data_IF_701210066254
#
_entry.id   IF_701210066254
#
_cell.length_a   1.000
_cell.length_b   1.000
_cell.length_c   1.000
_cell.angle_alpha   90.00
_cell.angle_beta   90.00
_cell.angle_gamma   90.00
#
_symmetry.space_group_name_H-M   'P 1'
#
loop_
_entity.id
_entity.type
_entity.pdbx_description
1 polymer ?
#
# COMPACT_ATOMS: atom_id res chain seq x y z
N UNK A 1 16.55 4.60 10.58
CA UNK A 1 16.53 3.37 9.96
C UNK A 1 16.44 2.51 11.13
N UNK A 2 15.80 1.16 11.15
CA UNK A 2 15.71 0.26 12.24
C UNK A 2 16.77 -0.61 11.12
N UNK A 3 17.59 -1.35 11.94
CA UNK A 3 18.80 -2.35 11.05
C UNK A 3 17.28 -3.40 11.06
N UNK A 4 18.36 -4.52 10.36
CA UNK A 4 17.63 -5.97 9.91
C UNK A 4 17.35 -6.69 10.95
N UNK A 5 18.24 -6.99 12.18
CA UNK A 5 18.25 -7.46 12.74
C UNK A 5 17.35 -6.94 14.07
N UNK A 6 17.25 -6.30 14.18
CA UNK A 6 15.94 -5.31 14.92
C UNK A 6 14.57 -5.51 14.37
N UNK A 7 14.53 -5.28 13.51
CA UNK A 7 13.09 -5.23 12.61
C UNK A 7 13.32 -6.76 12.27
N UNK A 8 13.80 -8.06 12.20
CA UNK A 8 14.00 -9.46 12.40
C UNK A 8 13.15 -10.09 13.79
N UNK A 9 13.72 -9.40 14.82
CA UNK A 9 13.32 -9.55 15.99
C UNK A 9 11.87 -9.11 16.69
N UNK A 10 11.28 -8.15 16.13
CA UNK A 10 10.46 -7.62 15.95
C UNK A 10 8.96 -8.03 14.79
N UNK A 11 8.87 -8.70 14.09
CA UNK A 11 8.48 -9.01 13.29
C UNK A 11 8.17 -10.57 13.23
N UNK A 12 9.31 -11.29 13.21
CA UNK A 12 9.43 -12.74 13.25
C UNK A 12 8.37 -13.50 14.28
N UNK A 13 8.47 -13.26 15.99
CA UNK A 13 7.46 -13.72 16.42
C UNK A 13 5.84 -13.54 16.78
N UNK A 14 5.85 -12.23 15.78
CA UNK A 14 4.74 -12.17 15.81
C UNK A 14 3.93 -13.15 15.02
N UNK A 15 4.83 -13.03 13.54
CA UNK A 15 4.16 -13.72 12.60
C UNK A 15 3.54 -15.24 12.97
N UNK A 16 5.09 -15.77 13.80
CA UNK A 16 5.23 -17.17 14.11
C UNK A 16 3.53 -17.24 14.95
N UNK A 17 3.99 -16.40 15.77
CA UNK A 17 2.77 -16.80 16.82
C UNK A 17 1.10 -16.30 16.31
N UNK A 18 1.14 -15.40 15.34
CA UNK A 18 -0.20 -15.82 14.82
C UNK A 18 -0.06 -17.10 14.05
N UNK A 19 0.36 -17.44 12.99
CA UNK A 19 0.36 -18.84 12.64
C UNK A 19 0.32 -20.10 13.29
N UNK A 20 0.92 -20.34 14.88
CA UNK A 20 0.75 -20.69 15.95
C UNK A 20 -0.76 -20.59 16.79
N UNK A 21 -1.07 -19.54 16.74
CA UNK A 21 -2.55 -19.33 17.23
C UNK A 21 -3.34 -19.54 16.04
N UNK A 22 -3.71 -20.44 14.95
CA UNK A 22 -4.51 -20.60 14.01
C UNK A 22 -5.03 -19.92 13.06
N UNK A 23 -4.45 -18.60 12.49
CA UNK A 23 -4.73 -17.57 12.37
C UNK A 23 -4.02 -17.85 10.52
N UNK A 24 -5.66 -18.26 9.37
CA UNK A 24 -5.37 -18.76 8.14
C UNK A 24 -5.08 -17.45 7.50
N UNK A 25 -5.85 -16.62 7.65
CA UNK A 25 -6.05 -14.97 6.72
C UNK A 25 -4.79 -14.72 6.01
N UNK A 26 -4.10 -14.12 5.06
CA UNK A 26 -3.45 -14.06 4.50
C UNK A 26 -2.07 -12.74 5.49
N UNK A 27 -1.07 -12.74 5.55
CA UNK A 27 -0.17 -12.21 6.47
C UNK A 27 0.68 -11.07 5.37
N UNK A 28 0.65 -9.89 5.67
CA UNK A 28 1.22 -9.11 4.77
C UNK A 28 2.56 -8.63 5.53
N UNK A 29 3.79 -8.69 4.97
CA UNK A 29 5.24 -7.97 6.06
C UNK A 29 5.47 -6.59 5.11
N UNK A 30 5.47 -5.88 6.37
CA UNK A 30 5.68 -4.48 5.42
C UNK A 30 7.10 -4.10 5.58
N UNK A 31 7.86 -3.96 4.45
CA UNK A 31 9.62 -4.14 4.40
C UNK A 31 9.93 -3.36 3.23
N UNK A 32 10.98 -3.15 3.39
CA UNK A 32 12.17 -2.82 2.50
C UNK A 32 13.38 -3.87 2.51
N UNK A 33 13.32 -4.48 3.28
CA UNK A 33 14.41 -5.08 3.47
C UNK A 33 14.51 -7.14 2.50
N UNK A 34 15.27 -7.55 1.72
CA UNK A 34 15.43 -8.82 1.22
C UNK A 34 14.95 -9.72 2.62
N UNK A 35 15.81 -9.71 3.40
CA UNK A 35 16.78 -10.36 4.22
C UNK A 35 15.45 -10.75 5.83
N UNK A 36 14.53 -9.63 5.56
CA UNK A 36 13.28 -9.42 6.56
C UNK A 36 12.24 -10.00 5.64
N UNK A 37 12.19 -9.78 4.31
CA UNK A 37 11.20 -9.96 3.67
C UNK A 37 11.19 -11.63 3.82
N UNK A 38 12.55 -12.50 3.03
CA UNK A 38 12.87 -13.86 3.44
C UNK A 38 12.31 -14.61 4.72
N UNK A 39 12.52 -14.06 5.46
CA UNK A 39 12.67 -14.19 7.06
C UNK A 39 11.18 -14.47 7.48
N UNK A 40 10.19 -13.12 7.35
CA UNK A 40 8.98 -13.01 7.17
C UNK A 40 8.02 -14.47 6.82
N UNK A 41 8.46 -14.32 5.45
CA UNK A 41 7.82 -15.74 4.43
C UNK A 41 8.22 -16.91 5.23
N UNK A 42 9.61 -17.19 5.37
CA UNK A 42 9.28 -18.56 6.09
C UNK A 42 9.06 -18.74 7.06
N UNK A 43 8.42 -17.61 8.16
CA UNK A 43 7.99 -17.41 8.72
C UNK A 43 6.58 -17.92 9.11
N UNK A 44 5.93 -17.97 8.03
CA UNK A 44 4.16 -17.93 7.16
C UNK A 44 3.72 -16.56 6.91
N UNK A 45 4.44 -15.60 6.64
CA UNK A 45 3.95 -14.12 5.74
C UNK A 45 3.78 -14.53 4.72
N UNK A 46 2.79 -13.83 3.78
CA UNK A 46 2.11 -14.97 2.42
C UNK A 46 2.22 -13.78 1.61
N UNK A 47 2.52 -11.79 1.86
CA UNK A 47 2.55 -10.94 1.01
C UNK A 47 3.63 -10.52 1.17
N UNK A 48 4.26 -9.60 0.36
CA UNK A 48 5.43 -8.64 0.71
C UNK A 48 4.75 -6.93 0.43
N UNK A 49 5.08 -6.26 1.29
CA UNK A 49 4.55 -4.89 1.14
C UNK A 49 5.80 -4.04 1.15
N UNK A 50 6.67 -3.47 -0.19
CA UNK A 50 7.65 -3.03 -0.19
C UNK A 50 7.55 -1.02 -0.81
N UNK A 51 7.52 -0.34 0.29
CA UNK A 51 7.34 1.13 0.09
C UNK A 51 8.22 1.74 -1.46
N UNK A 52 9.42 1.49 -1.04
CA UNK A 52 10.45 1.56 -2.54
C UNK A 52 10.53 0.67 -3.57
N UNK A 53 8.80 -0.38 -3.86
CA UNK A 53 9.42 -1.08 -4.57
C UNK A 53 10.46 -1.57 -5.52
N UNK A 54 11.26 -2.34 -4.90
CA UNK A 54 12.96 -3.10 -4.63
C UNK A 54 13.81 -1.98 -4.94
N UNK A 55 14.18 -0.80 -5.02
CA UNK A 55 15.03 0.15 -4.72
C UNK A 55 15.79 0.50 -3.69
N UNK A 56 15.25 -0.07 -2.80
CA UNK A 56 16.21 -0.01 -1.29
C UNK A 56 16.80 -1.27 -1.11
N UNK A 57 16.89 -2.47 -1.27
CA UNK A 57 17.70 -3.77 -1.43
C UNK A 57 17.24 -4.65 -2.87
N UNK A 58 18.44 -4.26 -3.17
CA UNK A 58 18.71 -4.96 -4.49
C UNK A 58 18.34 -6.57 -4.85
N UNK A 59 18.42 -7.04 -3.91
CA UNK A 59 17.51 -9.12 -3.45
C UNK A 59 16.19 -9.07 -3.61
N UNK A 60 15.66 -7.71 -3.30
CA UNK A 60 14.03 -7.87 -2.72
C UNK A 60 13.38 -8.59 -4.02
N UNK A 61 13.58 -8.28 -5.44
CA UNK A 61 12.80 -8.91 -6.37
C UNK A 61 13.25 -10.54 -6.66
N UNK A 62 14.97 -11.13 -6.34
CA UNK A 62 15.07 -12.02 -6.14
C UNK A 62 14.27 -13.19 -5.02
N UNK A 63 14.34 -12.73 -3.65
CA UNK A 63 13.41 -13.19 -2.78
C UNK A 63 11.86 -13.37 -2.86
N UNK A 64 11.18 -12.44 -3.50
CA UNK A 64 10.11 -12.64 -3.88
C UNK A 64 9.57 -13.38 -5.13
N UNK A 65 10.60 -13.38 -6.13
CA UNK A 65 10.32 -14.51 -7.04
C UNK A 65 10.06 -15.98 -6.38
N UNK A 66 11.90 -16.05 -5.94
CA UNK A 66 11.86 -17.63 -5.56
C UNK A 66 10.49 -17.42 -4.89
N UNK A 67 9.56 -17.04 -3.54
CA UNK A 67 8.84 -17.43 -2.72
C UNK A 67 7.65 -17.31 -3.97
N UNK A 68 7.37 -17.15 -4.82
CA UNK A 68 6.37 -16.75 -6.21
C UNK A 68 5.16 -16.15 -5.37
N UNK A 69 5.01 -15.81 -4.34
CA UNK A 69 4.24 -14.60 -3.71
C UNK A 69 3.65 -13.36 -4.16
N UNK A 70 2.61 -12.82 -3.46
CA UNK A 70 2.09 -11.36 -4.01
C UNK A 70 2.82 -10.45 -3.45
N UNK A 71 3.55 -9.61 -4.32
CA UNK A 71 4.37 -8.27 -4.26
C UNK A 71 3.37 -6.65 -4.07
N UNK A 72 3.80 -6.47 -3.15
CA UNK A 72 2.74 -4.74 -3.69
C UNK A 72 3.79 -3.91 -3.52
N UNK A 73 4.09 -3.14 -4.23
CA UNK A 73 5.04 -2.05 -4.65
C UNK A 73 4.54 -0.72 -4.45
N UNK A 74 4.97 0.23 -3.78
CA UNK A 74 4.73 1.27 -3.58
C UNK A 74 5.36 2.38 -4.11
N UNK A 75 5.23 3.72 -4.73
CA UNK A 75 5.92 4.78 -4.92
C UNK A 75 5.74 5.52 -3.67
N UNK A 76 7.16 6.77 -3.63
CA UNK A 76 7.91 7.54 -2.78
C UNK A 76 8.39 8.38 -2.92
N UNK A 77 8.51 9.78 -3.19
CA UNK A 77 9.40 10.74 -3.60
C UNK A 77 10.51 10.81 -1.80
N UNK A 78 11.41 10.71 -2.14
CA UNK A 78 12.34 11.06 -0.99
C UNK A 78 12.45 9.99 0.17
N UNK A 79 13.00 10.66 1.14
CA UNK A 79 12.97 9.60 1.86
C UNK A 79 11.73 9.58 3.39
N UNK A 80 11.33 8.68 3.97
CA UNK A 80 10.21 8.90 4.87
C UNK A 80 10.79 10.22 6.04
N UNK A 81 11.66 10.59 6.48
CA UNK A 81 12.05 12.27 7.30
C UNK A 81 11.77 13.18 6.61
N UNK A 82 11.96 13.45 5.17
CA UNK A 82 11.95 14.45 4.39
C UNK A 82 10.94 14.91 2.83
N UNK A 83 10.45 13.50 3.16
CA UNK A 83 9.94 13.50 2.09
C UNK A 83 8.20 14.58 2.12
N UNK A 84 7.92 14.72 3.51
CA UNK A 84 7.14 15.80 2.99
C UNK A 84 7.66 17.84 3.29
N UNK A 85 9.10 17.55 2.57
CA UNK A 85 9.55 19.00 2.81
C UNK A 85 9.56 19.43 1.12
N UNK A 86 8.32 20.11 1.00
CA UNK A 86 8.39 20.82 -0.62
C UNK A 86 8.66 19.72 -1.51
N UNK A 87 7.45 18.63 -1.47
CA UNK A 87 7.19 17.55 -2.44
C UNK A 87 6.71 18.15 -4.01
N UNK A 88 7.74 18.30 -5.24
CA UNK A 88 7.03 18.67 -6.39
C UNK A 88 7.01 17.75 -7.32
N UNK A 89 6.06 17.95 -8.17
CA UNK A 89 5.78 17.10 -9.25
C UNK A 89 5.36 18.03 -10.72
N UNK A 90 6.05 17.72 -11.52
CA UNK A 90 5.70 18.80 -12.82
C UNK A 90 3.69 17.99 -13.45
N UNK A 91 3.52 16.57 -13.20
CA UNK A 91 2.23 16.22 -13.31
C UNK A 91 2.65 14.98 -12.40
N UNK A 92 1.99 14.87 -11.11
CA UNK A 92 1.87 13.94 -10.17
C UNK A 92 1.62 12.45 -10.54
N UNK A 93 0.20 12.52 -11.32
CA UNK A 93 -0.67 11.57 -11.77
C UNK A 93 0.51 10.78 -12.91
N UNK A 94 0.63 11.80 -13.99
CA UNK A 94 1.52 10.74 -15.03
C UNK A 94 3.12 10.30 -15.05
N UNK A 95 3.52 11.36 -13.39
CA UNK A 95 5.29 10.78 -13.12
C UNK A 95 4.70 9.45 -12.07
N UNK A 96 4.09 9.33 -11.56
CA UNK A 96 3.92 8.18 -10.58
C UNK A 96 2.97 6.96 -11.55
N UNK A 97 2.42 7.14 -12.59
CA UNK A 97 2.44 6.22 -13.50
C UNK A 97 3.25 5.56 -14.04
N UNK A 98 4.17 6.51 -14.44
CA UNK A 98 5.50 6.01 -15.80
C UNK A 98 6.67 5.29 -14.58
N UNK A 99 6.36 6.12 -13.48
CA UNK A 99 7.58 5.07 -12.22
C UNK A 99 7.08 3.49 -11.84
N UNK A 100 5.94 3.40 -11.68
CA UNK A 100 4.67 2.49 -11.33
C UNK A 100 5.19 0.70 -12.31
N UNK A 101 5.06 2.22 -14.17
CA UNK A 101 5.17 0.88 -15.12
C UNK A 101 6.37 0.58 -15.16
N UNK A 102 7.36 1.88 -14.67
CA UNK A 102 8.77 0.67 -14.70
C UNK A 102 9.08 0.18 -14.11
N UNK A 103 8.54 -0.17 -12.76
CA UNK A 103 8.64 -0.78 -11.48
C UNK A 103 8.05 -2.36 -12.11
N UNK A 104 6.87 -2.41 -12.70
CA UNK A 104 6.13 -3.45 -13.02
C UNK A 104 7.00 -4.13 -14.13
N UNK A 105 7.31 -3.85 -15.08
CA UNK A 105 8.79 -4.13 -15.77
C UNK A 105 9.68 -4.96 -14.92
N UNK A 106 10.25 -4.49 -14.34
CA UNK A 106 11.67 -4.62 -13.55
C UNK A 106 11.15 -5.90 -13.00
N UNK A 107 10.11 -5.67 -12.06
CA UNK A 107 9.47 -6.90 -11.33
C UNK A 107 9.04 -8.19 -11.86
N UNK A 108 8.31 -7.75 -13.04
CA UNK A 108 8.10 -9.39 -13.97
C UNK A 108 9.21 -9.63 -14.46
N UNK A 109 10.37 -8.73 -15.24
CA UNK A 109 11.67 -9.42 -15.69
C UNK A 109 12.46 -10.49 -14.54
N UNK A 110 12.30 -9.61 -13.49
CA UNK A 110 12.53 -10.95 -12.09
C UNK A 110 12.07 -11.96 -11.82
N UNK A 111 11.11 -12.61 -12.94
CA UNK A 111 9.94 -13.65 -12.32
C UNK A 111 8.59 -12.97 -11.57
N UNK A 112 8.75 -12.10 -10.80
CA UNK A 112 7.64 -11.82 -9.88
C UNK A 112 6.16 -11.47 -10.74
N UNK A 113 5.32 -12.22 -10.98
CA UNK A 113 4.13 -12.33 -11.68
C UNK A 113 3.07 -11.66 -10.52
N UNK A 114 2.62 -11.87 -9.39
CA UNK A 114 1.54 -11.61 -8.57
C UNK A 114 1.85 -10.13 -8.14
N UNK A 115 1.33 -9.00 -9.02
CA UNK A 115 2.01 -7.72 -8.66
C UNK A 115 0.89 -6.55 -8.36
N UNK A 116 0.96 -5.95 -7.06
CA UNK A 116 -0.25 -5.19 -6.67
C UNK A 116 0.29 -4.10 -6.36
N UNK A 117 -0.17 -2.61 -6.97
CA UNK A 117 0.38 -1.32 -6.86
C UNK A 117 -0.18 -0.38 -5.79
N UNK A 118 0.42 0.60 -5.89
CA UNK A 118 -0.03 1.43 -4.41
C UNK A 118 0.82 2.85 -5.05
N UNK A 119 0.02 3.91 -5.33
CA UNK A 119 -0.04 5.00 -5.91
C UNK A 119 1.33 6.05 -4.44
N UNK A 120 1.03 5.55 -3.45
CA UNK A 120 1.81 6.02 -1.87
C UNK A 120 1.09 7.72 -1.79
N UNK A 121 -0.68 7.19 -1.48
CA UNK A 121 -1.28 8.74 -0.65
C UNK A 121 -0.27 9.30 0.56
N UNK A 122 0.10 9.99 0.65
CA UNK A 122 0.70 10.61 1.43
C UNK A 122 2.13 10.34 1.80
N UNK A 123 3.17 9.43 1.17
CA UNK A 123 4.42 9.81 0.49
C UNK A 123 4.52 10.41 -0.54
N UNK A 124 5.43 11.46 0.01
CA UNK A 124 5.88 12.94 -0.73
C UNK A 124 4.90 13.52 -1.57
N UNK A 125 4.01 14.04 -1.10
CA UNK A 125 2.80 14.68 -1.84
C UNK A 125 2.30 15.45 -1.03
N UNK A 126 1.46 16.61 -1.72
CA UNK A 126 0.93 17.54 -1.17
C UNK A 126 -0.59 17.26 -1.23
N UNK A 127 -1.59 18.20 -0.40
CA UNK A 127 -2.73 17.69 -0.36
C UNK A 127 -3.25 17.63 -1.92
N UNK A 128 -3.26 18.95 -2.46
CA UNK A 128 -3.56 18.74 -3.95
C UNK A 128 -2.91 17.34 -4.57
N UNK A 129 -1.69 17.16 -4.53
CA UNK A 129 -1.04 16.23 -5.21
C UNK A 129 -1.71 14.44 -4.77
N UNK A 130 -2.53 14.17 -3.40
CA UNK A 130 -2.96 13.43 -2.81
C UNK A 130 -4.27 13.07 -3.94
N UNK A 131 -4.95 14.44 -3.86
CA UNK A 131 -6.49 14.51 -4.18
C UNK A 131 -6.12 14.15 -5.73
N UNK A 132 -5.44 14.66 -6.98
CA UNK A 132 -5.67 14.49 -7.75
C UNK A 132 -5.10 12.92 -8.06
N UNK A 133 -4.26 12.48 -7.54
CA UNK A 133 -4.21 10.79 -7.17
C UNK A 133 -5.58 9.92 -7.02
N UNK A 134 -6.28 10.61 -6.54
CA UNK A 134 -7.54 9.83 -6.15
C UNK A 134 -8.65 10.09 -6.97
N UNK A 135 -8.40 11.59 -7.41
CA UNK A 135 -9.08 11.82 -8.48
C UNK A 135 -8.91 10.51 -10.11
N UNK A 136 -8.00 10.22 -10.62
CA UNK A 136 -7.14 9.96 -11.54
C UNK A 136 -6.93 8.33 -11.15
N UNK A 137 -7.83 7.61 -10.53
CA UNK A 137 -7.19 6.14 -10.05
C UNK A 137 -7.18 5.46 -11.40
N UNK A 138 -8.00 5.23 -12.23
CA UNK A 138 -7.89 5.18 -13.45
C UNK A 138 -7.08 4.92 -14.22
N UNK A 139 -6.28 5.97 -14.46
CA UNK A 139 -4.27 5.77 -14.66
C UNK A 139 -3.55 4.61 -14.50
N UNK A 140 -3.66 4.67 -13.09
CA UNK A 140 -3.02 3.40 -12.10
C UNK A 140 -4.03 2.01 -12.76
N UNK A 141 -4.68 1.79 -12.86
CA UNK A 141 -5.71 0.79 -12.76
C UNK A 141 -5.20 0.40 -14.38
N UNK A 142 -5.20 1.37 -15.54
CA UNK A 142 -4.78 0.94 -16.70
C UNK A 142 -3.47 0.06 -17.09
N UNK A 143 -2.20 0.11 -15.93
CA UNK A 143 -1.15 -0.73 -15.47
C UNK A 143 -1.46 -2.33 -15.50
N UNK A 144 -2.75 -2.70 -16.00
CA UNK A 144 -3.03 -4.03 -15.94
C UNK A 144 -2.83 -4.90 -14.79
N UNK A 145 -2.48 -4.15 -13.58
CA UNK A 145 -2.55 -5.18 -12.24
C UNK A 145 -3.19 -4.51 -11.19
N UNK A 146 -3.75 -4.69 -9.82
CA UNK A 146 -4.28 -4.53 -9.29
C UNK A 146 -3.86 -3.27 -8.42
N UNK A 147 -4.82 -2.00 -7.80
CA UNK A 147 -4.60 -1.09 -7.01
C UNK A 147 -4.75 -1.07 -5.62
N UNK A 148 -3.85 -1.29 -4.66
CA UNK A 148 -3.97 -0.48 -3.75
C UNK A 148 -3.91 0.76 -3.45
N UNK A 149 -5.10 0.89 -2.41
CA UNK A 149 -4.96 2.29 -1.42
C UNK A 149 -5.24 2.73 -0.25
N UNK A 150 -4.02 3.08 0.20
CA UNK A 150 -3.84 3.10 1.73
C UNK A 150 -3.93 4.75 2.16
N UNK A 151 -5.15 4.95 1.97
CA UNK A 151 -5.38 6.51 2.78
C UNK A 151 -5.80 6.59 4.24
N UNK A 152 -6.03 5.91 4.81
CA UNK A 152 -6.72 5.81 6.17
C UNK A 152 -5.71 6.41 7.51
N UNK A 153 -6.23 7.66 7.97
CA UNK A 153 -5.65 8.04 8.93
C UNK A 153 -4.68 8.79 8.72
N UNK A 154 -4.66 9.52 7.27
CA UNK A 154 -3.66 10.14 6.21
C UNK A 154 -3.68 11.54 6.65
N UNK A 155 -2.77 12.47 7.02
CA UNK A 155 -2.27 14.15 6.87
C UNK A 155 -3.50 14.71 6.15
N UNK A 156 -3.35 14.71 4.89
CA UNK A 156 -4.29 15.40 3.98
C UNK A 156 -6.07 15.00 4.22
N UNK A 157 -6.61 13.97 4.63
CA UNK A 157 -7.78 14.20 5.01
C UNK A 157 -8.21 15.02 6.35
N UNK A 158 -7.34 14.99 7.02
CA UNK A 158 -7.14 16.35 8.35
C UNK A 158 -7.62 17.28 7.83
N UNK A 159 -5.84 17.82 7.03
CA UNK A 159 -6.24 19.33 6.89
C UNK A 159 -7.36 19.30 5.88
N UNK A 160 -8.08 18.82 4.95
CA UNK A 160 -9.50 18.89 4.75
C UNK A 160 -10.39 19.01 5.35
N UNK A 161 -10.48 18.26 6.40
CA UNK A 161 -11.64 18.43 7.23
C UNK A 161 -11.60 19.14 8.93
N UNK A 162 -10.36 19.30 9.22
CA UNK A 162 -9.91 19.92 10.57
C UNK A 162 -9.71 18.84 11.70
N UNK A 163 -10.04 17.61 11.35
CA UNK A 163 -9.91 16.61 12.10
C UNK A 163 -8.39 16.52 12.39
N UNK A 164 -7.88 16.57 13.21
CA UNK A 164 -6.65 16.89 13.78
C UNK A 164 -5.69 15.26 14.00
N UNK A 165 -6.68 15.23 15.02
CA UNK A 165 -5.97 13.79 15.45
C UNK A 165 -6.22 12.51 14.60
N UNK A 166 -5.26 11.62 14.32
CA UNK A 166 -5.16 10.98 13.18
C UNK A 166 -6.13 9.04 13.91
N UNK A 167 -6.42 8.88 15.31
CA UNK A 167 -6.95 8.16 15.49
C UNK A 167 -8.99 8.89 15.23
N UNK A 168 -9.00 9.92 15.37
CA UNK A 168 -10.37 10.17 15.12
C UNK A 168 -10.68 10.51 13.33
N UNK A 169 -9.63 9.83 12.82
CA UNK A 169 -10.20 10.53 11.02
C UNK A 169 -10.73 8.94 10.56
N UNK A 170 -11.05 7.89 11.70
CA UNK A 170 -11.76 6.89 10.84
C UNK A 170 -13.12 7.20 9.97
N UNK A 171 -13.78 8.49 10.82
CA UNK A 171 -15.14 8.18 9.57
C UNK A 171 -14.80 8.87 8.61
N UNK A 172 -14.17 9.93 8.43
CA UNK A 172 -13.11 10.71 7.21
C UNK A 172 -12.62 9.76 6.55
N UNK A 173 -11.93 8.85 6.73
CA UNK A 173 -11.22 7.69 6.14
C UNK A 173 -12.45 7.13 5.58
N UNK A 174 -13.42 6.80 6.16
CA UNK A 174 -15.01 6.06 5.74
C UNK A 174 -15.39 6.88 4.57
N UNK A 175 -15.74 7.77 4.84
CA UNK A 175 -16.05 8.73 3.48
C UNK A 175 -15.58 8.99 2.28
N UNK A 176 -14.30 9.12 2.30
CA UNK A 176 -13.32 9.43 1.48
C UNK A 176 -13.82 7.43 0.52
N UNK A 177 -13.39 6.77 0.95
CA UNK A 177 -13.60 5.30 0.63
C UNK A 177 -15.14 5.32 -0.20
N UNK A 178 -16.30 5.89 0.32
CA UNK A 178 -17.45 5.54 0.20
C UNK A 178 -17.53 6.93 -1.17
N UNK A 179 -16.83 7.86 -1.34
CA UNK A 179 -16.77 8.48 -2.46
C UNK A 179 -15.62 7.82 -3.79
N UNK A 180 -15.18 6.98 -3.41
CA UNK A 180 -14.07 6.30 -4.03
C UNK A 180 -14.44 5.44 -4.58
N UNK A 181 -15.98 4.69 -4.01
CA UNK A 181 -16.18 3.19 -3.86
C UNK A 181 -17.01 2.70 -5.07
N UNK A 182 -16.81 3.62 -6.60
CA UNK A 182 -16.86 3.17 -8.20
C UNK A 182 -15.57 3.83 -9.06
N UNK A 183 -14.74 4.03 -8.08
CA UNK A 183 -13.19 4.08 -8.98
C UNK A 183 -12.61 2.50 -8.62
N UNK A 184 -12.10 1.93 -10.20
CA UNK A 184 -11.00 0.89 -9.71
C UNK A 184 -10.31 0.65 -8.99
N UNK A 185 -10.21 0.54 -7.77
CA UNK A 185 -9.27 -0.06 -6.88
C UNK A 185 -9.90 -1.46 -6.32
N UNK A 186 -8.82 -2.60 -6.19
CA UNK A 186 -9.11 -3.64 -6.17
C UNK A 186 -8.85 -4.09 -4.56
N UNK A 187 -7.99 -3.05 -3.77
CA UNK A 187 -7.67 -3.39 -2.41
C UNK A 187 -7.26 -2.02 -1.27
N UNK A 188 -8.46 -1.82 -0.50
CA UNK A 188 -8.05 -0.97 0.56
C UNK A 188 -7.33 -1.29 1.73
N UNK A 189 -6.57 -0.33 2.19
CA UNK A 189 -5.46 -0.97 3.70
C UNK A 189 -6.55 0.10 4.57
N UNK A 190 -6.86 -0.23 5.79
CA UNK A 190 -7.37 0.37 6.91
C UNK A 190 -6.61 0.57 8.22
N UNK A 191 -7.19 1.15 8.62
CA UNK A 191 -7.18 0.51 10.45
C UNK A 191 -8.36 0.21 11.10
N UNK A 192 -9.16 0.57 10.41
CA UNK A 192 -11.03 -0.04 11.06
C UNK A 192 -11.30 -0.53 10.42
N UNK A 193 -11.18 -2.44 10.00
CA UNK A 193 -12.05 -2.99 8.99
C UNK A 193 -13.45 -3.31 8.95
N UNK A 194 -13.75 -3.03 10.59
CA UNK A 194 -15.25 -3.45 10.45
C UNK A 194 -15.53 -1.97 9.83
N UNK A 195 -15.66 -0.97 10.29
CA UNK A 195 -15.86 -0.01 9.30
C UNK A 195 -15.65 0.49 7.94
N UNK A 196 -14.93 -0.17 7.00
CA UNK A 196 -14.41 -0.40 5.97
C UNK A 196 -15.76 -1.52 5.21
N UNK A 197 -16.03 -2.38 5.79
CA UNK A 197 -16.82 -3.36 6.00
C UNK A 197 -18.21 -3.38 5.53
N UNK A 198 -18.63 -1.94 6.60
CA UNK A 198 -19.36 -1.34 6.58
C UNK A 198 -20.25 -0.49 4.97
N UNK A 199 -19.13 0.06 5.16
CA UNK A 199 -19.11 0.75 3.17
C UNK A 199 -19.62 0.03 2.41
N UNK A 200 -18.49 -1.17 2.33
CA UNK A 200 -18.45 -1.85 1.02
C UNK A 200 -19.88 -3.37 1.03
N UNK A 201 -20.52 -3.68 1.90
CA UNK A 201 -21.90 -3.90 2.41
C UNK A 201 -22.83 -3.20 1.73
N UNK A 202 -22.90 -1.73 2.52
CA UNK A 202 -23.90 -1.17 1.75
C UNK A 202 -24.06 -0.17 0.25
N UNK A 203 -22.37 -0.43 -0.11
CA UNK A 203 -22.62 -0.56 -1.56
C UNK A 203 -23.10 -1.74 -2.53
N UNK A 204 -22.75 -2.84 -2.14
CA UNK A 204 -22.98 -3.82 -2.30
C UNK A 204 -24.80 -4.20 -2.56
N UNK A 205 -25.38 -4.33 -1.57
CA UNK A 205 -26.28 -3.94 -1.31
C UNK A 205 -27.15 -2.67 -2.56
N UNK A 206 -26.90 -1.63 -2.68
CA UNK A 206 -27.18 -0.72 -3.26
C UNK A 206 -27.05 -1.23 -5.25
N UNK A 207 -26.00 -1.62 -5.28
CA UNK A 207 -25.86 -2.17 -6.57
C UNK A 207 -26.81 -3.70 -6.97
N UNK A 208 -27.14 -4.33 -5.75
CA UNK A 208 -28.61 -5.40 -5.95
C UNK A 208 -29.52 -5.00 -6.12
N UNK A 209 -29.57 -3.75 -5.75
CA UNK A 209 -30.97 -3.42 -5.61
C UNK A 209 -31.49 -2.49 -7.51
N UNK A 210 -30.40 -2.34 -8.03
CA UNK A 210 -30.73 -1.63 -9.27
C UNK A 210 -30.37 -2.46 -10.48
#
# INVERSE_FOLDING_TARGET
PVDSDTELNRVIPVIAGLRDAGVTISISIDTSKARVAEAALSAGANIVNDVTAGRADADMFSVVAAASCPYIMMHMLGEPRTMQDSPSYSNVVMEIRAYLSERISAARDAGISDIIIDPGIGFGKSVEHNLRLLAHVEEFAALGVPVLLGISRKRFLGAITGVEAPADRDAVTMMMHALLADKPVDIIRVHNVRMAHYVFALKSALHSAS
#
